data_IF_941269806413
#
_entry.id   IF_941269806413
#
_cell.length_a   1.000
_cell.length_b   1.000
_cell.length_c   1.000
_cell.angle_alpha   90.00
_cell.angle_beta   90.00
_cell.angle_gamma   90.00
#
_symmetry.space_group_name_H-M   'P 1'
#
loop_
_entity.id
_entity.type
_entity.pdbx_description
1 polymer ?
#
# COMPACT_ATOMS: atom_id res chain seq x y z
N UNK A 1 -0.69 -0.38 -3.97
CA UNK A 1 0.50 -1.11 -5.35
C UNK A 1 0.36 -2.20 -5.07
N UNK A 2 -0.36 -2.89 -6.72
CA UNK A 2 -0.79 -4.12 -6.83
C UNK A 2 -0.05 -5.17 -6.91
N UNK A 3 1.72 -4.84 -6.73
CA UNK A 3 2.27 -5.99 -6.39
C UNK A 3 2.55 -6.46 -5.24
N UNK A 4 2.22 -5.52 -4.05
CA UNK A 4 2.06 -5.82 -2.65
C UNK A 4 1.28 -6.82 -2.54
N UNK A 5 -0.24 -6.44 -3.23
CA UNK A 5 -1.39 -7.28 -3.22
C UNK A 5 -1.22 -8.70 -4.01
N UNK A 6 -0.60 -8.94 -5.10
CA UNK A 6 -0.60 -9.98 -5.48
C UNK A 6 1.02 -10.71 -5.00
N UNK A 7 1.39 -10.47 -4.00
CA UNK A 7 2.48 -11.32 -3.04
C UNK A 7 3.72 -11.60 -3.91
N UNK A 8 3.85 -10.43 -4.97
CA UNK A 8 4.98 -10.72 -5.92
C UNK A 8 6.44 -9.74 -5.61
N UNK A 9 7.31 -10.42 -4.47
CA UNK A 9 8.76 -9.90 -5.13
C UNK A 9 9.18 -8.89 -5.79
N UNK A 10 9.42 -7.77 -5.82
CA UNK A 10 10.27 -6.83 -7.17
C UNK A 10 10.91 -5.94 -6.69
N UNK A 11 12.18 -5.22 -7.32
CA UNK A 11 13.14 -4.66 -7.46
C UNK A 11 12.18 -2.95 -7.52
N UNK A 12 11.59 -2.04 -7.00
CA UNK A 12 11.62 -1.07 -7.36
C UNK A 12 12.56 -0.20 -7.68
N UNK A 13 12.17 0.53 -9.17
CA UNK A 13 13.41 1.99 -9.42
C UNK A 13 12.37 3.02 -8.83
N UNK A 14 12.13 3.86 -8.45
CA UNK A 14 11.38 4.94 -8.76
C UNK A 14 11.43 6.14 -9.32
N UNK A 15 11.05 6.40 -10.19
CA UNK A 15 11.01 7.59 -10.91
C UNK A 15 11.51 8.98 -10.61
N UNK A 16 12.38 9.36 -10.89
CA UNK A 16 13.12 10.91 -9.97
C UNK A 16 12.32 12.15 -10.00
N UNK A 17 11.67 12.70 -9.33
CA UNK A 17 10.92 14.09 -9.43
C UNK A 17 9.83 13.25 -9.04
N UNK A 18 9.26 12.44 -9.06
CA UNK A 18 7.79 11.41 -8.68
C UNK A 18 7.87 12.03 -7.17
N UNK A 19 7.30 12.74 -6.24
CA UNK A 19 7.65 12.24 -5.01
C UNK A 19 6.89 11.31 -4.32
N UNK A 20 5.66 10.97 -4.83
CA UNK A 20 4.97 10.07 -4.05
C UNK A 20 5.44 8.80 -4.86
N UNK A 21 6.39 8.07 -5.77
CA UNK A 21 6.56 7.18 -6.28
C UNK A 21 7.67 6.88 -5.51
N UNK A 22 8.59 7.98 -4.97
CA UNK A 22 10.01 7.79 -4.15
C UNK A 22 9.54 7.90 -3.12
N UNK A 23 8.41 8.44 -2.51
CA UNK A 23 7.98 8.43 -0.87
C UNK A 23 7.72 6.62 -1.13
N UNK A 24 6.47 6.42 -1.59
CA UNK A 24 6.26 4.91 -1.51
C UNK A 24 7.01 3.67 -1.69
N UNK A 25 8.01 4.04 -2.76
CA UNK A 25 9.00 3.01 -2.88
C UNK A 25 10.23 3.10 -1.48
N UNK A 26 10.55 4.07 -0.59
CA UNK A 26 11.53 4.34 0.59
C UNK A 26 10.11 3.54 1.58
N UNK A 27 9.31 3.83 1.99
CA UNK A 27 8.13 3.22 2.63
C UNK A 27 8.12 1.47 2.82
N UNK A 28 7.94 1.37 1.23
CA UNK A 28 7.66 -0.56 1.05
C UNK A 28 9.54 -0.86 1.53
N UNK A 29 10.44 -0.14 1.24
CA UNK A 29 11.94 -0.22 1.65
C UNK A 29 12.02 -0.92 3.01
N UNK A 30 11.47 0.15 3.84
CA UNK A 30 12.09 -0.10 5.34
C UNK A 30 10.81 -0.73 6.32
N UNK A 31 10.12 -1.26 5.24
CA UNK A 31 9.05 -2.03 6.11
C UNK A 31 9.66 -3.73 5.55
N UNK A 32 10.91 -3.64 4.62
CA UNK A 32 10.90 -4.88 3.86
C UNK A 32 10.12 -5.46 2.95
N UNK A 33 8.93 -4.82 2.52
CA UNK A 33 7.95 -5.50 1.54
C UNK A 33 8.70 -5.67 0.19
N UNK A 34 9.48 -4.63 0.03
CA UNK A 34 10.42 -4.52 -1.38
C UNK A 34 11.12 -4.01 -1.31
N UNK A 35 12.23 -4.54 -2.19
CA UNK A 35 13.41 -4.33 -2.38
C UNK A 35 13.42 -2.86 -3.28
N UNK A 36 13.95 -1.46 -3.07
CA UNK A 36 14.15 -0.40 -3.59
C UNK A 36 15.44 0.48 -3.96
N UNK A 37 15.52 0.71 -5.17
CA UNK A 37 16.49 1.23 -5.73
C UNK A 37 16.67 2.58 -6.11
N UNK A 38 17.22 3.47 -6.36
CA UNK A 38 17.26 4.69 -7.03
C UNK A 38 17.65 4.61 -8.62
N UNK A 39 16.81 5.43 -9.38
CA UNK A 39 17.47 4.91 -10.67
C UNK A 39 18.58 5.70 -10.62
N UNK A 40 18.84 6.56 -10.19
CA UNK A 40 20.97 6.87 -10.01
C UNK A 40 21.47 6.10 -9.98
N UNK A 41 21.19 4.86 -8.92
CA UNK A 41 22.16 3.97 -8.28
C UNK A 41 22.17 2.85 -9.12
N UNK A 42 20.66 2.55 -9.89
CA UNK A 42 20.54 1.10 -10.51
C UNK A 42 21.26 0.55 -11.31
N UNK A 43 21.31 -1.02 -10.95
CA UNK A 43 22.72 -1.18 -12.01
C UNK A 43 21.97 -2.82 -11.70
N UNK A 44 22.00 -3.53 -12.46
CA UNK A 44 20.68 -4.73 -13.13
C UNK A 44 21.86 -6.24 -12.28
N UNK A 45 22.78 -6.01 -12.34
CA UNK A 45 23.23 -7.22 -11.46
C UNK A 45 23.77 -6.71 -10.42
N UNK A 46 24.01 -5.52 -9.43
CA UNK A 46 23.59 -5.10 -8.13
C UNK A 46 23.00 -5.08 -7.58
N UNK A 47 21.46 -4.88 -8.45
CA UNK A 47 20.24 -4.95 -8.11
C UNK A 47 19.65 -6.11 -7.58
N UNK A 48 20.20 -7.24 -8.54
CA UNK A 48 19.71 -8.39 -8.48
C UNK A 48 20.14 -9.31 -6.91
N UNK A 49 21.78 -9.30 -6.98
CA UNK A 49 22.39 -9.69 -5.98
C UNK A 49 22.24 -9.27 -4.68
N UNK A 50 21.89 -7.97 -4.54
CA UNK A 50 21.29 -7.07 -3.38
C UNK A 50 19.32 -8.06 -3.19
N UNK A 51 18.83 -7.65 -3.87
CA UNK A 51 17.86 -8.66 -3.62
C UNK A 51 17.47 -9.97 -3.53
N UNK A 52 18.16 -10.97 -4.16
CA UNK A 52 18.59 -11.78 -3.46
C UNK A 52 18.95 -12.40 -1.98
N UNK A 53 19.47 -11.58 -1.39
CA UNK A 53 20.14 -11.01 0.04
C UNK A 53 18.73 -10.15 0.57
N UNK A 54 17.97 -10.02 0.22
CA UNK A 54 17.01 -9.03 1.12
C UNK A 54 16.02 -10.10 1.47
N UNK A 55 15.81 -10.11 2.72
CA UNK A 55 14.34 -10.57 3.81
C UNK A 55 13.40 -10.23 3.66
N UNK A 56 13.09 -10.34 2.32
CA UNK A 56 11.68 -9.80 2.36
C UNK A 56 10.68 -10.49 2.95
N UNK A 57 9.44 -9.90 4.33
CA UNK A 57 8.55 -10.34 4.76
C UNK A 57 7.28 -9.59 4.14
N UNK A 58 6.64 -9.51 2.94
CA UNK A 58 5.60 -9.24 2.47
C UNK A 58 4.11 -9.28 3.69
N UNK A 59 3.89 -8.53 3.80
CA UNK A 59 2.65 -8.72 5.61
C UNK A 59 1.56 -9.69 4.80
N UNK A 60 1.16 -10.57 5.90
CA UNK A 60 0.40 -11.37 5.89
C UNK A 60 -0.92 -10.45 5.64
N UNK A 61 -2.14 -10.84 4.69
CA UNK A 61 -3.09 -10.69 4.09
C UNK A 61 -4.24 -9.92 5.35
N UNK A 62 -4.80 -8.61 5.52
CA UNK A 62 -5.68 -8.12 5.97
C UNK A 62 -6.87 -8.25 4.73
N UNK A 63 -7.66 -9.57 4.71
CA UNK A 63 -8.77 -9.45 3.56
C UNK A 63 -9.47 -8.16 3.63
N UNK A 64 -10.33 -7.83 2.29
CA UNK A 64 -10.28 -6.72 2.49
C UNK A 64 -11.26 -6.18 3.27
N UNK A 65 -11.00 -5.28 4.07
CA UNK A 65 -11.96 -4.05 5.34
C UNK A 65 -12.53 -3.06 4.43
N UNK A 66 -12.53 -2.78 3.36
CA UNK A 66 -13.08 -1.73 3.07
C UNK A 66 -14.76 -2.54 2.07
N UNK A 67 -15.19 -3.76 2.14
CA UNK A 67 -16.81 -3.52 2.66
C UNK A 67 -17.02 -3.42 3.77
N UNK A 68 -16.34 -3.86 4.84
CA UNK A 68 -16.69 -3.73 5.85
C UNK A 68 -16.92 -2.10 6.90
N UNK A 69 -16.23 -1.48 5.97
CA UNK A 69 -16.48 -0.01 6.41
C UNK A 69 -16.63 1.02 5.63
N UNK A 70 -17.14 0.34 4.37
CA UNK A 70 -18.37 1.01 3.35
C UNK A 70 -19.53 0.39 3.76
N UNK A 71 -20.22 -0.73 4.52
CA UNK A 71 -21.00 -1.04 4.90
C UNK A 71 -21.43 -0.57 6.42
N UNK A 72 -20.04 -0.31 7.34
CA UNK A 72 -20.51 0.79 8.33
C UNK A 72 -20.94 1.97 8.05
N UNK A 73 -20.34 2.78 7.05
CA UNK A 73 -20.28 3.97 7.00
C UNK A 73 -21.64 4.24 6.30
N UNK A 74 -22.49 3.13 5.69
CA UNK A 74 -24.04 3.35 5.13
C UNK A 74 -24.58 3.19 5.99
N UNK A 75 -24.81 2.06 7.14
CA UNK A 75 -25.30 2.62 8.41
C UNK A 75 -25.50 3.52 8.78
N UNK A 76 -24.31 4.52 9.59
CA UNK A 76 -24.14 5.26 10.06
C UNK A 76 -24.86 6.55 8.86
N UNK A 77 -25.02 6.80 8.17
CA UNK A 77 -25.36 7.54 7.14
C UNK A 77 -27.17 7.52 7.33
N UNK A 78 -27.30 6.20 7.34
CA UNK A 78 -29.14 5.65 7.53
C UNK A 78 -29.53 5.60 8.45
N UNK A 79 -28.88 6.11 9.95
CA UNK A 79 -29.35 6.14 11.10
C UNK A 79 -29.51 7.50 11.49
N UNK A 80 -28.51 8.58 10.67
CA UNK A 80 -28.57 9.47 11.33
C UNK A 80 -29.52 10.69 10.45
N UNK A 81 -30.15 9.86 9.54
CA UNK A 81 -31.10 10.53 8.84
C UNK A 81 -32.59 10.13 9.35
N UNK A 82 -32.71 8.89 9.90
CA UNK A 82 -33.79 8.46 10.68
C UNK A 82 -34.03 9.40 12.16
N UNK A 83 -32.82 9.52 12.73
CA UNK A 83 -33.24 10.96 14.39
C UNK A 83 -33.63 11.97 13.44
N UNK A 84 -32.95 12.71 12.30
CA UNK A 84 -33.42 13.72 12.34
C UNK A 84 -34.87 14.17 11.37
N UNK A 85 -35.54 12.79 11.05
CA UNK A 85 -37.33 12.85 10.84
C UNK A 85 -37.94 12.84 12.62
N UNK A 86 -37.44 12.43 13.33
CA UNK A 86 -38.20 12.41 14.72
C UNK A 86 -38.74 13.32 14.96
N UNK A 87 -37.00 13.90 14.79
CA UNK A 87 -37.22 15.11 15.98
C UNK A 87 -38.17 16.57 15.22
N UNK A 88 -38.85 16.13 14.37
CA UNK A 88 -39.20 17.27 12.96
C UNK A 88 -41.18 17.53 13.78
N UNK A 89 -41.00 16.39 14.48
CA UNK A 89 -42.71 16.25 14.85
C UNK A 89 -43.04 16.61 16.45
#
# INVERSE_FOLDING_TARGET
MDLVQMKKNAILVPTPGQTEQEYLGRYLHERKWMYTVSQKKFKLEKALAAFQQAELLLPERRDDHLKEVIEDLIQRMTEKNSHESEVMH
#
